data_IF_400653814676
#
_entry.id   IF_400653814676
#
_cell.length_a   1.000
_cell.length_b   1.000
_cell.length_c   1.000
_cell.angle_alpha   90.00
_cell.angle_beta   90.00
_cell.angle_gamma   90.00
#
_symmetry.space_group_name_H-M   'P 1'
#
loop_
_entity.id
_entity.type
_entity.pdbx_description
1 polymer ?
#
# COMPACT_ATOMS: atom_id res chain seq x y z
N UNK A 1 19.14 -1.45 5.13
CA UNK A 1 19.23 -3.01 5.57
C UNK A 1 17.71 -2.79 6.45
N UNK A 2 16.98 -3.58 6.35
CA UNK A 2 15.67 -3.47 7.30
C UNK A 2 16.09 -5.27 8.21
N UNK A 3 16.49 -4.11 9.50
CA UNK A 3 17.03 -5.93 10.30
C UNK A 3 15.35 -6.70 10.69
N UNK A 4 15.89 -7.47 10.65
CA UNK A 4 14.63 -8.83 11.51
C UNK A 4 13.47 -9.29 10.27
N UNK A 5 13.95 -8.78 8.88
CA UNK A 5 13.15 -9.27 7.92
C UNK A 5 12.86 -10.66 7.46
N UNK A 6 11.32 -11.07 7.92
CA UNK A 6 11.22 -12.08 7.59
C UNK A 6 10.56 -12.05 6.66
N UNK A 7 10.79 -13.34 6.01
CA UNK A 7 9.66 -13.44 4.62
C UNK A 7 8.54 -14.49 5.22
N UNK A 8 7.30 -14.91 4.38
CA UNK A 8 6.90 -15.91 4.17
C UNK A 8 6.27 -15.85 2.70
N UNK A 9 6.34 -17.47 2.46
CA UNK A 9 5.87 -18.00 1.05
C UNK A 9 4.41 -18.80 1.62
N UNK A 10 3.59 -18.31 0.92
CA UNK A 10 1.73 -19.15 0.71
C UNK A 10 0.71 -18.20 0.68
N UNK A 11 -0.17 -18.65 1.06
CA UNK A 11 -1.26 -17.72 0.54
C UNK A 11 -1.81 -16.61 2.05
N UNK A 12 -2.39 -15.72 1.85
CA UNK A 12 -2.86 -14.18 2.25
C UNK A 12 -3.49 -15.13 4.07
N UNK A 13 -4.47 -16.29 3.64
CA UNK A 13 -5.29 -16.90 4.62
C UNK A 13 -4.30 -17.77 5.76
N UNK A 14 -2.65 -18.32 5.18
CA UNK A 14 -2.21 -18.68 5.83
C UNK A 14 -1.22 -18.25 6.49
N UNK A 15 -1.10 -16.97 6.44
CA UNK A 15 -0.35 -15.77 7.05
C UNK A 15 -0.98 -15.19 7.96
N UNK A 16 -2.36 -15.29 8.06
CA UNK A 16 -3.30 -14.49 8.86
C UNK A 16 -3.43 -15.58 9.85
N UNK A 17 -3.32 -16.68 9.38
CA UNK A 17 -3.08 -17.87 11.07
C UNK A 17 -1.92 -17.79 11.65
N UNK A 18 -1.20 -17.70 10.97
CA UNK A 18 0.25 -17.61 11.57
C UNK A 18 0.64 -16.25 12.62
N UNK A 19 -0.08 -15.05 12.02
CA UNK A 19 0.05 -13.95 12.72
C UNK A 19 -0.69 -14.09 13.79
N UNK A 20 -1.88 -14.59 14.11
CA UNK A 20 -2.89 -14.75 14.85
C UNK A 20 -1.93 -15.67 16.17
N UNK A 21 -1.95 -16.76 15.47
CA UNK A 21 -1.10 -18.13 16.26
C UNK A 21 0.14 -17.18 17.54
N UNK A 22 0.67 -16.27 16.59
CA UNK A 22 1.99 -15.49 17.44
C UNK A 22 1.47 -14.18 17.88
N UNK A 23 0.43 -13.95 18.12
CA UNK A 23 -0.26 -13.05 18.84
C UNK A 23 0.25 -11.89 18.14
N UNK A 24 0.73 -11.12 16.97
CA UNK A 24 1.45 -10.23 16.38
C UNK A 24 0.91 -9.06 15.53
N UNK A 25 -0.41 -8.85 16.39
CA UNK A 25 -1.19 -7.79 16.42
C UNK A 25 -2.22 -7.78 15.33
N UNK A 26 -2.80 -7.07 14.74
CA UNK A 26 -3.36 -6.49 13.12
C UNK A 26 -2.49 -6.85 11.98
N UNK A 27 -2.83 -7.16 10.68
CA UNK A 27 -2.08 -7.25 9.30
C UNK A 27 -2.35 -5.42 8.69
N UNK A 28 -1.02 -4.85 8.46
CA UNK A 28 -1.10 -3.71 7.97
C UNK A 28 -0.57 -3.38 6.92
N UNK A 29 -1.09 -3.40 5.56
CA UNK A 29 -1.00 -3.12 3.97
C UNK A 29 -1.05 -2.05 3.43
N UNK A 30 -0.67 -1.42 2.62
CA UNK A 30 -0.87 -0.46 1.86
C UNK A 30 -2.26 -0.96 1.08
N UNK A 31 -3.01 0.35 0.22
CA UNK A 31 -4.04 -0.14 -0.40
C UNK A 31 -3.33 0.16 -2.44
N UNK A 32 -3.47 -1.20 -2.42
CA UNK A 32 -3.29 -1.43 -3.83
C UNK A 32 -4.27 -2.42 -4.63
N UNK A 33 -4.25 -2.63 -5.73
CA UNK A 33 -5.91 -3.27 -6.65
C UNK A 33 -5.44 -4.88 -6.38
N UNK A 34 -4.34 -4.76 -6.09
CA UNK A 34 -3.83 -6.46 -6.02
C UNK A 34 -4.31 -7.15 -4.35
N UNK A 35 -5.01 -6.18 -3.58
CA UNK A 35 -5.15 -6.22 -2.19
C UNK A 35 -6.33 -6.20 -1.88
N UNK A 36 -6.99 -5.89 -2.70
CA UNK A 36 -8.34 -5.62 -2.22
C UNK A 36 -9.34 -6.48 -1.23
N UNK A 37 -8.82 -7.66 -1.62
CA UNK A 37 -9.33 -9.30 -0.66
C UNK A 37 -8.56 -9.48 1.12
N UNK A 38 -7.62 -8.42 0.57
CA UNK A 38 -6.69 -8.58 1.93
C UNK A 38 -7.68 -8.00 3.38
N UNK A 39 -7.38 -8.69 4.38
CA UNK A 39 -8.25 -8.16 5.87
C UNK A 39 -7.38 -7.98 6.60
N UNK A 40 -7.09 -6.48 7.42
CA UNK A 40 -6.29 -5.74 8.28
C UNK A 40 -7.00 -4.12 8.24
N UNK A 41 -5.90 -3.80 8.88
CA UNK A 41 -5.37 -2.27 8.67
C UNK A 41 -4.94 -1.89 7.23
N UNK A 42 -5.91 -1.24 6.78
CA UNK A 42 -5.53 -0.62 5.05
C UNK A 42 -5.15 0.89 5.12
N UNK A 43 -3.79 1.02 5.11
CA UNK A 43 -3.06 2.19 4.67
C UNK A 43 -3.76 2.74 3.70
N UNK A 44 -4.43 4.20 3.72
CA UNK A 44 -4.56 4.77 2.28
C UNK A 44 -3.02 4.86 1.89
N UNK A 45 -3.42 4.90 0.28
CA UNK A 45 -1.82 5.25 -0.69
C UNK A 45 -1.64 6.50 -0.33
N UNK A 46 -0.35 6.88 0.28
CA UNK A 46 0.90 7.97 0.22
C UNK A 46 0.62 8.60 -1.49
N UNK A 47 -0.32 9.34 -1.88
CA UNK A 47 0.09 10.50 -2.74
C UNK A 47 0.90 11.78 -2.37
N UNK A 48 1.83 11.63 -3.83
CA UNK A 48 2.62 12.49 -4.09
C UNK A 48 1.91 13.64 -3.57
N UNK A 49 1.16 14.24 -4.58
CA UNK A 49 0.19 15.52 -4.40
C UNK A 49 -1.27 15.12 -4.47
N UNK A 50 -1.56 15.33 -3.19
CA UNK A 50 -3.35 15.05 -2.69
C UNK A 50 -4.11 15.94 -3.73
N UNK A 51 -4.11 17.11 -3.89
CA UNK A 51 -4.61 18.05 -4.48
C UNK A 51 -4.91 17.25 -6.01
N UNK A 52 -3.81 16.52 -6.73
CA UNK A 52 -3.63 16.03 -8.12
C UNK A 52 -4.59 15.21 -8.35
N UNK A 53 -6.09 14.67 -8.13
CA UNK A 53 -6.64 13.50 -8.41
C UNK A 53 -7.22 13.64 -9.68
N UNK A 54 -7.53 11.86 -9.87
CA UNK A 54 -8.12 11.62 -11.42
C UNK A 54 -7.20 11.26 -12.06
N UNK A 55 -7.83 10.21 -13.00
CA UNK A 55 -7.23 9.43 -13.97
C UNK A 55 -6.20 10.37 -14.97
N UNK A 56 -5.42 9.76 -15.37
CA UNK A 56 -4.05 10.13 -16.33
C UNK A 56 -3.68 9.75 -17.23
N UNK A 57 -4.11 9.93 -19.12
CA UNK A 57 -3.79 9.13 -19.86
C UNK A 57 -1.93 9.38 -20.10
N UNK A 58 -1.62 10.19 -19.64
CA UNK A 58 0.10 9.89 -19.34
C UNK A 58 0.70 10.23 -18.25
N UNK A 59 2.04 9.86 -18.16
CA UNK A 59 3.06 10.60 -16.92
C UNK A 59 3.30 12.41 -17.46
N UNK A 60 3.12 12.41 -18.03
CA UNK A 60 3.42 14.07 -18.56
C UNK A 60 2.16 14.57 -18.46
N UNK A 61 0.83 13.95 -18.78
CA UNK A 61 -0.56 14.86 -18.19
C UNK A 61 -0.39 15.20 -16.62
N UNK A 62 -0.08 14.29 -16.13
CA UNK A 62 0.22 13.91 -14.46
C UNK A 62 1.12 15.11 -14.23
N UNK A 63 2.05 14.77 -14.69
CA UNK A 63 3.39 15.90 -13.96
C UNK A 63 3.00 17.32 -14.42
N UNK A 64 2.45 17.88 -15.70
CA UNK A 64 2.42 19.26 -15.67
C UNK A 64 1.12 19.66 -14.70
N UNK A 65 0.00 18.82 -14.21
CA UNK A 65 -0.41 19.30 -13.19
C UNK A 65 0.27 19.20 -11.99
N UNK A 66 1.22 18.34 -11.63
CA UNK A 66 1.51 18.37 -10.20
C UNK A 66 2.95 19.67 -9.70
N UNK A 67 3.60 20.03 -11.42
CA UNK A 67 4.25 21.62 -11.57
C UNK A 67 3.42 22.53 -10.41
N UNK A 68 2.24 22.63 -10.67
CA UNK A 68 1.69 23.60 -10.45
C UNK A 68 1.94 23.97 -8.63
N UNK A 69 2.13 22.57 -7.69
CA UNK A 69 2.21 22.86 -6.70
C UNK A 69 3.83 22.88 -6.12
N UNK A 70 4.26 22.56 -6.88
CA UNK A 70 5.82 22.67 -6.54
C UNK A 70 6.48 24.12 -6.74
N UNK A 71 5.92 24.87 -6.17
CA UNK A 71 6.59 26.07 -5.68
C UNK A 71 7.59 26.31 -5.24
#
# INVERSE_FOLDING_TARGET
NIQQLQIFVGSFQDLQQQVKVQQAGAIWYKEHPTTQHYQGVQESRAWLFPEVQGYFNSFFSYSKKCERYIR
#
